data_IF_791941817060
#
_entry.id   IF_791941817060
#
_cell.length_a   1.000
_cell.length_b   1.000
_cell.length_c   1.000
_cell.angle_alpha   90.00
_cell.angle_beta   90.00
_cell.angle_gamma   90.00
#
_symmetry.space_group_name_H-M   'P 1'
#
loop_
_entity.id
_entity.type
_entity.pdbx_description
1 polymer ?
#
# COMPACT_ATOMS: atom_id res chain seq x y z
N UNK A 1 1.41 -17.22 -8.15
CA UNK A 1 1.32 -15.95 -8.39
C UNK A 1 1.70 -15.80 -9.61
N UNK A 2 0.98 -14.67 -10.46
CA UNK A 2 1.64 -14.04 -11.31
C UNK A 2 2.32 -12.77 -10.91
N UNK A 3 3.63 -12.43 -11.27
CA UNK A 3 4.23 -10.96 -11.65
C UNK A 3 3.19 -10.10 -10.64
N UNK A 4 3.57 -9.16 -10.18
CA UNK A 4 3.17 -7.92 -9.99
C UNK A 4 1.71 -7.87 -9.04
N UNK A 5 1.32 -9.46 -8.88
CA UNK A 5 -0.36 -9.07 -7.98
C UNK A 5 0.13 -9.34 -6.42
N UNK A 6 1.23 -9.26 -5.57
CA UNK A 6 1.13 -8.91 -4.61
C UNK A 6 2.76 -8.41 -4.08
N UNK A 7 2.64 -7.55 -3.66
CA UNK A 7 4.11 -7.07 -2.69
C UNK A 7 3.81 -7.47 -1.32
N UNK A 8 5.49 -7.65 -0.66
CA UNK A 8 4.97 -7.99 1.31
C UNK A 8 6.60 -7.78 1.54
N UNK A 9 6.63 -7.00 2.92
CA UNK A 9 7.88 -6.46 3.27
C UNK A 9 7.40 -6.51 4.95
N UNK A 10 8.85 -6.43 5.60
CA UNK A 10 8.48 -6.25 6.97
C UNK A 10 8.75 -4.97 7.49
N UNK A 11 8.31 -4.31 8.45
CA UNK A 11 8.71 -2.59 9.26
C UNK A 11 9.53 -2.76 10.28
N UNK A 12 10.74 -2.76 9.91
CA UNK A 12 11.14 -3.27 11.10
C UNK A 12 12.02 -2.14 12.10
N UNK A 13 11.21 -1.12 11.56
CA UNK A 13 11.13 -0.13 12.33
C UNK A 13 10.62 0.13 13.84
N UNK A 14 9.47 -0.98 13.85
CA UNK A 14 8.91 -1.60 14.91
C UNK A 14 9.43 -2.50 16.04
N UNK A 15 10.56 -2.93 15.69
CA UNK A 15 11.47 -4.06 16.08
C UNK A 15 10.49 -5.20 16.13
N UNK A 16 10.26 -6.14 17.38
CA UNK A 16 9.75 -7.17 17.49
C UNK A 16 7.84 -6.93 17.48
N UNK A 17 7.81 -5.67 17.60
CA UNK A 17 6.02 -5.43 17.26
C UNK A 17 6.14 -4.83 16.16
N UNK A 18 7.12 -4.88 15.33
CA UNK A 18 6.76 -4.39 13.71
C UNK A 18 5.86 -5.13 13.01
N UNK A 19 5.10 -4.56 11.90
CA UNK A 19 3.89 -4.80 11.52
C UNK A 19 4.95 -5.54 10.36
N UNK A 20 4.27 -6.96 9.66
CA UNK A 20 4.07 -7.29 7.99
C UNK A 20 3.04 -6.63 7.20
N UNK A 21 3.53 -5.73 6.11
CA UNK A 21 2.47 -5.44 5.28
C UNK A 21 2.93 -5.72 3.98
N UNK A 22 1.35 -6.11 3.47
CA UNK A 22 0.70 -7.16 2.29
C UNK A 22 0.36 -5.74 1.42
N UNK A 23 0.55 -5.50 -0.36
CA UNK A 23 0.02 -5.07 -0.85
C UNK A 23 -0.46 -6.13 -2.02
N UNK A 24 -1.47 -6.04 -2.27
CA UNK A 24 -2.18 -7.23 -3.76
C UNK A 24 -2.56 -6.06 -4.32
N UNK A 25 -2.95 -6.54 -5.71
CA UNK A 25 -3.45 -6.26 -6.60
C UNK A 25 -4.28 -6.87 -7.28
N UNK A 26 -5.24 -6.12 -7.93
CA UNK A 26 -6.48 -7.23 -8.43
C UNK A 26 -6.98 -6.79 -9.79
N UNK A 27 -6.54 -7.41 -11.07
CA UNK A 27 -7.53 -6.80 -12.07
C UNK A 27 -9.30 -6.86 -12.13
N UNK A 28 -9.89 -5.55 -12.27
CA UNK A 28 -10.67 -5.38 -12.29
C UNK A 28 -11.75 -4.20 -13.62
N UNK A 29 -11.93 -4.64 -14.22
CA UNK A 29 -12.21 -4.15 -15.70
C UNK A 29 -11.73 -3.44 -16.10
N UNK A 30 -10.38 -3.45 -16.43
CA UNK A 30 -9.24 -2.60 -16.93
C UNK A 30 -8.60 -1.63 -16.24
N UNK A 31 -9.10 -1.91 -14.83
CA UNK A 31 -8.44 -1.07 -13.45
C UNK A 31 -7.86 -2.12 -12.86
N UNK A 32 -7.08 -1.70 -11.51
CA UNK A 32 -6.72 -2.83 -10.76
C UNK A 32 -7.26 -2.08 -8.95
N UNK A 33 -7.61 -2.45 -8.43
CA UNK A 33 -7.86 -2.32 -7.06
C UNK A 33 -6.68 -2.79 -6.57
N UNK A 34 -6.27 -2.15 -5.60
CA UNK A 34 -5.23 -2.15 -4.48
C UNK A 34 -5.48 -2.46 -2.77
N UNK A 35 -5.19 -3.46 -1.92
CA UNK A 35 -4.94 -3.89 -0.89
C UNK A 35 -4.29 -3.62 -0.02
N UNK A 36 -4.30 -2.97 0.89
CA UNK A 36 -2.52 -2.93 1.87
C UNK A 36 -3.48 -3.77 2.93
N UNK A 37 -2.78 -4.56 3.54
CA UNK A 37 -2.96 -4.69 4.99
C UNK A 37 -1.66 -4.99 5.91
N UNK A 38 -1.64 -4.50 6.86
CA UNK A 38 -0.55 -4.39 8.08
C UNK A 38 -1.20 -5.52 9.22
N UNK A 39 -0.32 -6.59 9.04
CA UNK A 39 -0.28 -7.89 9.72
C UNK A 39 0.16 -7.31 11.14
N UNK A 40 -0.33 -6.83 12.21
CA UNK A 40 0.83 -7.04 13.61
C UNK A 40 0.83 -8.62 14.54
N UNK A 41 2.10 -8.83 15.29
CA UNK A 41 2.53 -10.02 15.90
C UNK A 41 1.49 -10.08 16.87
N UNK A 42 0.52 -9.02 17.64
CA UNK A 42 -0.17 -9.00 18.66
C UNK A 42 -1.14 -7.81 18.75
N UNK A 43 -1.82 -8.17 19.11
CA UNK A 43 -3.26 -6.82 19.40
C UNK A 43 -2.52 -5.95 20.39
N UNK A 44 -1.59 -5.89 21.36
CA UNK A 44 -1.19 -4.34 21.82
C UNK A 44 0.07 -4.06 20.87
N UNK A 45 0.31 -4.79 20.08
CA UNK A 45 0.96 -4.44 19.28
C UNK A 45 0.38 -3.27 18.34
N UNK A 46 -0.90 -3.83 17.54
CA UNK A 46 -1.68 -3.29 16.70
C UNK A 46 -2.45 -1.92 17.37
N UNK A 47 -2.55 -1.86 18.60
CA UNK A 47 -3.29 -1.10 19.94
C UNK A 47 -2.52 0.21 20.06
N UNK A 48 -0.93 -0.16 20.54
CA UNK A 48 0.29 0.81 20.35
C UNK A 48 0.70 1.83 19.28
N UNK A 49 0.20 0.38 18.01
CA UNK A 49 0.74 1.11 16.57
C UNK A 49 -0.05 2.66 16.42
N UNK A 50 -1.62 2.02 16.58
CA UNK A 50 -2.47 3.34 16.50
C UNK A 50 -3.10 2.98 15.12
N UNK A 51 -3.55 4.10 14.90
CA UNK A 51 -4.13 4.18 13.01
C UNK A 51 -3.36 5.48 12.47
N UNK A 52 -2.73 6.12 12.73
CA UNK A 52 -1.61 7.42 12.04
C UNK A 52 -1.53 6.76 10.87
N UNK A 53 -0.30 5.73 10.84
CA UNK A 53 -0.17 5.11 9.35
C UNK A 53 -1.25 4.69 8.30
N UNK A 54 -2.21 4.23 8.83
CA UNK A 54 -3.31 3.91 8.08
C UNK A 54 -4.17 5.02 7.41
N UNK A 55 -4.15 6.24 8.38
CA UNK A 55 -4.80 7.51 8.02
C UNK A 55 -3.64 8.09 6.69
N UNK A 56 -2.61 8.44 7.11
CA UNK A 56 -1.78 8.58 5.88
C UNK A 56 -1.71 7.79 4.69
N UNK A 57 -1.99 6.82 4.70
CA UNK A 57 -2.55 6.14 3.36
C UNK A 57 -2.89 6.50 2.48
N UNK A 58 -4.41 6.72 2.93
CA UNK A 58 -5.32 7.85 2.71
C UNK A 58 -4.18 8.95 1.47
N UNK A 59 -3.98 10.01 2.02
CA UNK A 59 -3.42 11.00 1.44
C UNK A 59 -2.20 10.09 0.04
N UNK A 60 -1.26 9.07 0.51
CA UNK A 60 -0.79 8.40 -0.12
C UNK A 60 -1.29 7.94 -1.41
N UNK A 61 -2.66 7.29 -1.22
CA UNK A 61 -3.28 6.80 -2.29
C UNK A 61 -3.89 7.80 -3.30
N UNK A 62 -4.09 8.50 -2.86
CA UNK A 62 -4.43 9.85 -3.49
C UNK A 62 -3.64 10.55 -4.49
N UNK A 63 -2.16 11.02 -4.09
CA UNK A 63 -1.16 11.37 -4.85
C UNK A 63 -0.76 9.74 -5.78
N UNK A 64 -1.13 8.77 -5.75
CA UNK A 64 -0.54 8.03 -6.62
C UNK A 64 -1.52 8.07 -7.21
N UNK A 65 -3.12 8.17 -7.37
CA UNK A 65 -3.98 8.39 -8.36
C UNK A 65 -3.48 9.99 -9.57
N UNK A 66 -3.32 10.66 -8.66
CA UNK A 66 -2.32 11.83 -9.25
C UNK A 66 -1.75 11.44 -10.30
N UNK A 67 -0.39 10.55 -9.51
CA UNK A 67 0.58 10.25 -10.27
C UNK A 67 0.15 9.39 -11.54
N UNK A 68 -0.40 8.56 -11.68
CA UNK A 68 -0.83 7.48 -12.35
C UNK A 68 -1.74 8.17 -13.62
N UNK A 69 -2.17 9.21 -13.24
CA UNK A 69 -2.85 10.25 -14.16
C UNK A 69 -2.19 10.74 -15.07
N UNK A 70 -0.65 11.32 -15.09
CA UNK A 70 0.00 12.17 -15.51
C UNK A 70 0.86 10.87 -16.57
N UNK A 71 0.90 9.90 -15.71
CA UNK A 71 1.48 9.19 -16.63
C UNK A 71 1.14 8.39 -17.99
N UNK A 72 -0.50 8.58 -16.98
CA UNK A 72 -1.38 8.06 -18.26
C UNK A 72 -1.51 9.36 -19.64
N UNK A 73 -1.99 10.55 -19.62
CA UNK A 73 -1.53 11.44 -19.82
C UNK A 73 -0.27 11.39 -21.52
N UNK A 74 -0.85 11.28 -22.72
CA UNK A 74 0.24 11.39 -23.26
C UNK A 74 1.95 12.32 -22.85
N UNK A 75 2.73 11.61 -23.04
CA UNK A 75 4.06 12.40 -23.03
C UNK A 75 4.02 13.51 -23.91
N UNK A 76 3.63 14.53 -23.55
CA UNK A 76 3.99 15.97 -24.53
C UNK A 76 4.93 15.64 -25.13
N UNK A 77 5.50 15.13 -25.91
CA UNK A 77 6.31 14.99 -27.27
C UNK A 77 7.30 15.97 -26.69
N UNK A 78 7.97 16.27 -26.40
CA UNK A 78 9.67 17.40 -26.34
C UNK A 78 9.96 17.02 -27.85
#
# INVERSE_FOLDING_TARGET
MAPNERIVWTNEEGGADGSVTTVTFEEKNGKATLELREAYPAKEALDAAGTGAQEAMIETFEQLDELLASLAAPAARA
#
